data_IF_916495269326
#
_entry.id   IF_916495269326
#
_cell.length_a   1.000
_cell.length_b   1.000
_cell.length_c   1.000
_cell.angle_alpha   90.00
_cell.angle_beta   90.00
_cell.angle_gamma   90.00
#
_symmetry.space_group_name_H-M   'P 1'
#
loop_
_entity.id
_entity.type
_entity.pdbx_description
1 polymer ?
#
# COMPACT_ATOMS: atom_id res chain seq x y z
N UNK A 1 -3.85 5.16 21.97
CA UNK A 1 -2.59 4.13 21.21
C UNK A 1 -2.55 5.52 19.81
N UNK A 2 -1.55 6.25 19.66
CA UNK A 2 -1.39 6.61 18.22
C UNK A 2 -1.44 6.53 17.00
N UNK A 3 -2.15 6.06 16.18
CA UNK A 3 -2.21 5.36 15.12
C UNK A 3 -1.80 6.55 14.27
N UNK A 4 -0.85 6.19 13.24
CA UNK A 4 -0.16 7.27 12.14
C UNK A 4 -1.49 7.23 11.28
N UNK A 5 -1.25 8.53 10.32
CA UNK A 5 -2.11 9.07 9.55
C UNK A 5 -2.24 7.97 8.48
N UNK A 6 -1.23 7.47 7.75
CA UNK A 6 -0.73 6.43 6.50
C UNK A 6 -2.19 5.11 7.22
N UNK A 7 -2.09 4.53 8.40
CA UNK A 7 -2.60 3.37 8.46
C UNK A 7 -4.01 3.99 8.56
N UNK A 8 -4.48 4.78 8.88
CA UNK A 8 -5.80 5.47 9.44
C UNK A 8 -6.78 5.72 7.95
N UNK A 9 -5.93 6.44 6.87
CA UNK A 9 -5.72 6.47 5.44
C UNK A 9 -6.04 5.09 5.02
N UNK A 10 -5.39 4.08 5.34
CA UNK A 10 -5.70 3.13 4.17
C UNK A 10 -6.38 1.58 5.08
N UNK A 11 -6.43 2.08 6.48
CA UNK A 11 -8.06 1.36 7.00
C UNK A 11 -9.61 1.91 6.15
N UNK A 12 -9.39 3.29 6.17
CA UNK A 12 -11.01 3.74 5.36
C UNK A 12 -11.05 3.59 4.17
N UNK A 13 -9.89 3.28 3.36
CA UNK A 13 -9.99 3.15 1.77
C UNK A 13 -10.29 1.23 1.76
N UNK A 14 -9.95 0.67 2.59
CA UNK A 14 -10.01 -0.97 2.44
C UNK A 14 -11.75 -1.06 3.32
N UNK A 15 -11.67 -0.44 3.92
CA UNK A 15 -12.99 -0.31 4.42
C UNK A 15 -14.54 0.25 3.94
N UNK A 16 -13.64 0.79 3.41
CA UNK A 16 -15.07 1.43 1.90
C UNK A 16 -16.39 0.42 1.10
N UNK A 17 -16.22 -0.90 1.54
CA UNK A 17 -17.34 -1.94 1.18
C UNK A 17 -16.80 -2.04 -0.45
N UNK A 18 -15.87 -1.87 -0.93
CA UNK A 18 -15.54 -1.71 -2.48
C UNK A 18 -14.85 -2.67 -2.76
N UNK A 19 -14.98 -3.45 -3.57
CA UNK A 19 -13.95 -4.98 -3.97
C UNK A 19 -12.64 -4.82 -4.22
N UNK A 20 -11.46 -5.36 -3.08
CA UNK A 20 -10.42 -5.34 -3.26
C UNK A 20 -9.99 -6.26 -4.49
N UNK A 21 -8.87 -5.83 -5.00
CA UNK A 21 -8.01 -7.02 -5.89
C UNK A 21 -6.29 -6.76 -5.79
N UNK A 22 -6.46 -7.84 -5.18
CA UNK A 22 -4.82 -8.00 -5.62
C UNK A 22 -4.21 -8.49 -7.28
N UNK A 23 -3.44 -7.59 -7.55
CA UNK A 23 -2.60 -8.33 -8.80
C UNK A 23 -1.06 -7.97 -8.98
N UNK A 24 -0.72 -8.08 -10.20
CA UNK A 24 0.64 -8.50 -10.32
C UNK A 24 1.23 -8.80 -8.69
N UNK A 25 1.31 -10.32 -8.51
CA UNK A 25 1.47 -11.54 -7.20
C UNK A 25 3.06 -11.55 -7.60
N UNK A 26 3.52 -11.30 -6.28
CA UNK A 26 5.05 -12.52 -6.01
C UNK A 26 5.42 -12.63 -4.74
N UNK A 27 6.18 -13.39 -4.21
CA UNK A 27 6.64 -13.56 -2.97
C UNK A 27 7.85 -13.05 -2.49
N UNK A 28 7.62 -12.43 -1.43
CA UNK A 28 9.00 -12.07 -0.56
C UNK A 28 10.18 -13.30 -0.40
N UNK A 29 10.76 -12.64 0.27
CA UNK A 29 11.97 -13.93 1.00
C UNK A 29 11.52 -14.41 2.17
N UNK A 30 10.37 -14.22 3.07
CA UNK A 30 9.50 -14.30 3.84
C UNK A 30 8.13 -15.27 3.74
N UNK A 31 8.37 -15.29 2.14
CA UNK A 31 7.39 -16.18 1.54
C UNK A 31 5.97 -15.43 1.64
N UNK A 32 5.89 -13.95 1.69
CA UNK A 32 4.64 -13.27 2.04
C UNK A 32 3.97 -12.46 0.78
N UNK A 33 2.66 -12.70 0.38
CA UNK A 33 2.36 -12.18 -0.98
C UNK A 33 2.67 -10.78 -1.19
N UNK A 34 3.30 -10.72 -2.27
CA UNK A 34 3.37 -9.65 -2.79
C UNK A 34 3.15 -8.65 -3.70
N UNK A 35 2.06 -7.85 -3.64
CA UNK A 35 1.45 -7.29 -4.66
C UNK A 35 0.86 -6.06 -4.87
N UNK A 36 0.75 -6.08 -5.95
CA UNK A 36 0.07 -3.88 -6.49
C UNK A 36 -1.56 -4.55 -5.50
N UNK A 37 -2.22 -3.49 -4.82
CA UNK A 37 -3.61 -3.54 -4.43
C UNK A 37 -4.66 -2.13 -5.50
N UNK A 38 -5.84 -2.49 -5.48
CA UNK A 38 -6.63 -1.81 -5.82
C UNK A 38 -8.19 -1.77 -5.18
N UNK A 39 -8.61 -0.77 -4.93
CA UNK A 39 -9.77 -0.52 -4.30
C UNK A 39 -11.27 -0.37 -5.00
N UNK A 40 -12.15 -0.96 -5.75
CA UNK A 40 -12.20 -0.50 -6.62
C UNK A 40 -11.82 -0.03 -8.40
N UNK A 41 -11.66 1.04 -8.40
CA UNK A 41 -10.91 1.54 -9.26
C UNK A 41 -9.66 2.64 -8.82
N UNK A 42 -9.10 2.50 -7.51
CA UNK A 42 -8.28 3.15 -6.57
C UNK A 42 -6.92 2.74 -6.64
N UNK A 43 -6.24 2.66 -7.39
CA UNK A 43 -4.56 1.80 -6.89
C UNK A 43 -4.61 2.80 -5.48
N UNK A 44 -3.92 1.75 -4.92
CA UNK A 44 -3.72 2.15 -3.42
C UNK A 44 -2.20 2.30 -3.10
N UNK A 45 -1.81 2.07 -3.84
CA UNK A 45 0.55 2.86 -4.17
C UNK A 45 0.01 4.29 -4.09
N UNK A 46 -0.71 4.40 -5.16
CA UNK A 46 -0.51 5.86 -6.27
C UNK A 46 -1.14 6.74 -5.71
N UNK A 47 -2.46 6.18 -4.69
CA UNK A 47 -3.48 7.11 -3.88
C UNK A 47 -2.42 7.62 -2.66
N UNK A 48 -1.69 6.68 -2.21
CA UNK A 48 -1.31 6.90 -0.81
C UNK A 48 0.04 7.99 -1.08
N UNK A 49 0.38 7.82 -2.37
CA UNK A 49 1.78 8.66 -2.54
C UNK A 49 1.72 9.79 -2.73
N UNK A 50 0.40 10.30 -3.84
CA UNK A 50 -0.06 11.37 -4.08
C UNK A 50 -0.71 12.02 -2.64
N UNK A 51 -1.14 11.67 -1.59
CA UNK A 51 -1.61 11.83 -0.12
C UNK A 51 -0.31 12.51 0.96
N UNK A 52 0.85 12.02 0.32
CA UNK A 52 2.00 12.12 1.00
C UNK A 52 2.03 11.36 2.27
N UNK A 53 1.20 10.33 2.28
CA UNK A 53 1.48 9.01 2.97
C UNK A 53 2.20 7.95 2.96
N UNK A 54 2.83 8.26 1.39
CA UNK A 54 3.65 7.17 1.22
C UNK A 54 4.92 7.47 0.32
N UNK A 55 5.92 6.52 0.04
CA UNK A 55 6.79 7.12 -0.73
C UNK A 55 7.05 5.81 -1.85
N UNK A 56 7.43 6.23 -3.10
CA UNK A 56 8.01 5.65 -4.03
C UNK A 56 9.28 4.29 -3.94
N UNK A 57 9.18 3.05 -4.15
CA UNK A 57 10.10 2.08 -3.87
C UNK A 57 10.49 1.39 -5.11
N UNK A 58 11.27 1.76 -5.67
CA UNK A 58 12.23 1.01 -6.67
C UNK A 58 12.58 -0.21 -6.56
N UNK A 59 13.48 -0.57 -5.23
CA UNK A 59 13.80 -1.88 -5.06
C UNK A 59 15.18 -1.37 -4.22
N UNK A 60 15.72 -0.46 -4.41
CA UNK A 60 17.17 0.19 -3.79
C UNK A 60 16.83 -0.07 -2.20
N UNK A 61 18.30 -0.26 -2.06
CA UNK A 61 18.67 -0.18 -0.54
C UNK A 61 18.19 0.62 0.21
N UNK A 62 17.56 1.09 1.57
CA UNK A 62 17.25 2.03 2.24
C UNK A 62 18.34 2.82 2.26
N UNK A 63 18.84 3.89 1.83
CA UNK A 63 19.82 5.03 1.92
C UNK A 63 19.74 5.71 3.94
N UNK A 64 20.52 5.12 3.86
CA UNK A 64 20.88 5.56 6.05
C UNK A 64 19.81 6.82 6.34
N UNK A 65 19.40 6.76 7.71
CA UNK A 65 18.37 7.59 8.16
C UNK A 65 19.78 8.95 7.78
#
# INVERSE_FOLDING_TARGET
>A
MHTSQEKEELEKLLTSGQKVVLYNLGRDKYFRLLASVKVGNIDVAEYLIKKGLAKSYDGGVKTSW
#
